data_IF_223434172563
#
_entry.id   IF_223434172563
#
_cell.length_a   1.000
_cell.length_b   1.000
_cell.length_c   1.000
_cell.angle_alpha   90.00
_cell.angle_beta   90.00
_cell.angle_gamma   90.00
#
_symmetry.space_group_name_H-M   'P 1'
#
loop_
_entity.id
_entity.type
_entity.pdbx_description
1 polymer ?
#
# COMPACT_ATOMS: atom_id res chain seq x y z
N UNK A 1 -36.52 8.27 31.26
CA UNK A 1 -35.92 8.85 29.90
C UNK A 1 -35.31 7.73 29.68
N UNK A 2 -36.11 6.58 28.27
CA UNK A 2 -35.54 5.60 27.34
C UNK A 2 -35.55 5.94 26.63
N UNK A 3 -34.35 7.14 25.99
CA UNK A 3 -34.07 7.06 24.57
C UNK A 3 -33.70 5.74 24.30
N UNK A 4 -34.61 4.95 24.04
CA UNK A 4 -34.32 3.64 22.90
C UNK A 4 -34.40 4.28 21.41
N UNK A 5 -33.50 4.38 20.82
CA UNK A 5 -32.44 4.45 19.56
C UNK A 5 -33.32 3.16 18.70
N UNK A 6 -34.16 3.45 18.45
CA UNK A 6 -35.20 2.66 17.36
C UNK A 6 -34.13 2.38 16.01
N UNK A 7 -33.62 1.53 15.69
CA UNK A 7 -32.94 1.07 14.41
C UNK A 7 -33.87 1.45 13.08
N UNK A 8 -35.26 1.56 13.32
CA UNK A 8 -35.76 1.29 12.18
C UNK A 8 -35.86 2.83 12.00
N UNK A 9 -35.91 4.25 12.78
CA UNK A 9 -35.66 5.83 13.02
C UNK A 9 -34.28 6.27 12.56
N UNK A 10 -33.58 5.15 12.66
CA UNK A 10 -32.09 5.41 12.27
C UNK A 10 -32.22 5.59 10.89
N UNK A 11 -32.50 4.40 10.07
CA UNK A 11 -32.67 4.12 8.73
C UNK A 11 -33.71 5.44 7.80
N UNK A 12 -34.53 5.80 8.90
CA UNK A 12 -35.89 6.54 8.11
C UNK A 12 -34.48 8.04 7.82
N UNK A 13 -34.14 8.31 9.13
CA UNK A 13 -33.07 9.76 9.05
C UNK A 13 -32.07 9.54 7.90
N UNK A 14 -31.76 8.57 8.02
CA UNK A 14 -30.81 8.46 6.52
C UNK A 14 -31.15 8.50 5.82
N UNK A 15 -32.00 7.76 5.39
CA UNK A 15 -32.97 7.81 3.90
C UNK A 15 -33.39 9.68 3.35
N UNK A 16 -33.82 10.17 4.47
CA UNK A 16 -34.03 11.49 4.56
C UNK A 16 -33.80 12.36 4.18
N UNK A 17 -31.60 12.53 4.70
CA UNK A 17 -30.52 12.96 4.37
C UNK A 17 -29.46 12.35 3.75
N UNK A 18 -30.24 11.24 2.63
CA UNK A 18 -29.40 10.91 1.80
C UNK A 18 -28.59 11.87 0.67
N UNK A 19 -29.20 13.20 0.10
CA UNK A 19 -28.77 14.45 -0.33
C UNK A 19 -27.38 14.81 0.37
N UNK A 20 -27.56 14.72 1.43
CA UNK A 20 -26.26 15.09 2.45
C UNK A 20 -25.68 14.21 2.74
N UNK A 21 -25.84 12.93 2.84
CA UNK A 21 -24.41 11.53 3.15
C UNK A 21 -23.92 11.83 1.34
N UNK A 22 -24.71 11.57 -0.16
CA UNK A 22 -23.72 11.63 -0.87
C UNK A 22 -22.97 12.66 -1.44
N UNK A 23 -23.55 14.01 -1.00
CA UNK A 23 -22.52 14.95 -1.08
C UNK A 23 -21.44 15.13 -0.40
N UNK A 24 -21.48 14.83 1.25
CA UNK A 24 -19.93 15.08 1.96
C UNK A 24 -19.37 13.72 1.46
N UNK A 25 -19.99 12.23 1.21
CA UNK A 25 -19.08 11.22 0.28
C UNK A 25 -18.70 11.58 -0.59
N UNK A 26 -19.39 12.30 -1.86
CA UNK A 26 -18.50 13.03 -2.66
C UNK A 26 -17.47 13.47 -2.89
N UNK A 27 -17.63 14.08 -1.77
CA UNK A 27 -16.17 15.57 -1.43
C UNK A 27 -15.30 14.76 -1.09
N UNK A 28 -15.26 13.81 -0.44
CA UNK A 28 -14.13 12.91 0.07
C UNK A 28 -13.73 11.95 -1.12
N UNK A 29 -14.55 11.37 -1.79
CA UNK A 29 -13.87 10.56 -2.97
C UNK A 29 -13.03 11.86 -4.00
N UNK A 30 -13.97 12.84 -3.95
CA UNK A 30 -13.78 14.21 -5.03
C UNK A 30 -12.08 14.77 -4.71
N UNK A 31 -11.95 14.79 -3.40
CA UNK A 31 -10.75 15.42 -2.73
C UNK A 31 -9.50 14.07 -2.71
N UNK A 32 -10.16 13.42 -3.04
CA UNK A 32 -9.11 12.11 -2.67
C UNK A 32 -8.40 11.77 -4.37
N UNK A 33 -9.27 12.10 -5.51
CA UNK A 33 -9.14 11.39 -6.92
C UNK A 33 -8.26 13.15 -7.19
N UNK A 34 -8.30 14.60 -6.84
CA UNK A 34 -7.24 15.44 -6.95
C UNK A 34 -6.28 14.90 -5.93
N UNK A 35 -5.83 15.02 -5.19
CA UNK A 35 -4.87 14.23 -4.57
C UNK A 35 -3.96 13.44 -5.04
N UNK A 36 -4.90 12.03 -5.58
CA UNK A 36 -4.51 11.14 -6.36
C UNK A 36 -3.48 11.67 -8.19
N UNK A 37 -4.11 12.97 -8.38
CA UNK A 37 -4.17 13.24 -10.10
C UNK A 37 -2.78 14.15 -9.86
N UNK A 38 -2.65 14.92 -9.05
CA UNK A 38 -1.88 16.31 -8.76
C UNK A 38 -0.70 16.11 -7.65
N UNK A 39 -0.76 15.35 -6.32
CA UNK A 39 0.08 15.48 -5.27
C UNK A 39 0.62 14.01 -5.39
N UNK A 40 -0.04 12.83 -5.77
CA UNK A 40 0.67 11.54 -5.69
C UNK A 40 1.62 11.83 -6.73
N UNK A 41 2.82 11.23 -6.17
CA UNK A 41 4.23 10.72 -7.52
C UNK A 41 4.07 9.18 -7.44
N UNK A 42 4.19 8.88 -8.43
CA UNK A 42 4.06 7.47 -9.16
C UNK A 42 5.27 7.09 -8.64
N UNK A 43 5.37 5.69 -7.97
CA UNK A 43 6.77 5.53 -7.64
C UNK A 43 6.59 3.31 -8.52
N UNK A 44 7.42 3.09 -9.93
CA UNK A 44 7.86 2.24 -10.21
C UNK A 44 8.79 1.53 -9.89
N UNK A 45 8.66 -0.16 -9.83
CA UNK A 45 9.40 -1.12 -9.63
C UNK A 45 9.81 -2.15 -10.94
N UNK A 46 11.27 -2.17 -10.58
CA UNK A 46 12.40 -3.31 -11.13
C UNK A 46 12.46 -4.04 -10.57
N UNK A 47 12.35 -5.63 -10.70
CA UNK A 47 12.96 -6.75 -10.12
C UNK A 47 14.32 -7.34 -10.86
N UNK A 48 15.36 -8.11 -10.64
CA UNK A 48 16.03 -9.09 -11.21
C UNK A 48 16.27 -9.86 -10.07
N UNK A 49 16.59 -11.24 -10.83
CA UNK A 49 16.90 -12.08 -9.83
C UNK A 49 18.05 -12.86 -9.50
N UNK A 50 18.93 -13.62 -8.75
CA UNK A 50 20.12 -14.04 -8.52
C UNK A 50 19.61 -15.71 -7.88
N UNK A 51 20.43 -16.46 -8.61
CA UNK A 51 20.53 -18.07 -7.85
C UNK A 51 21.89 -17.94 -7.25
N UNK A 52 21.74 -18.76 -6.44
CA UNK A 52 23.22 -18.97 -5.28
C UNK A 52 23.11 -20.33 -5.69
N UNK A 53 23.98 -21.18 -6.64
CA UNK A 53 24.15 -22.39 -7.00
C UNK A 53 24.93 -23.47 -5.94
N UNK A 54 24.47 -24.66 -5.13
CA UNK A 54 25.65 -24.94 -4.28
C UNK A 54 26.61 -25.56 -5.18
N UNK A 55 28.04 -25.21 -4.94
CA UNK A 55 28.67 -25.65 -5.07
C UNK A 55 28.67 -27.50 -4.32
N UNK A 56 28.69 -28.53 -5.54
CA UNK A 56 29.11 -29.81 -4.56
C UNK A 56 30.33 -30.10 -4.18
N UNK A 57 30.56 -29.89 -3.55
CA UNK A 57 31.55 -30.40 -2.15
C UNK A 57 31.51 -31.82 -2.69
N UNK A 58 32.62 -33.13 -2.89
CA UNK A 58 32.53 -33.97 -3.17
C UNK A 58 31.91 -34.92 -2.29
N UNK A 59 31.80 -34.75 -1.37
CA UNK A 59 32.28 -35.55 0.37
C UNK A 59 30.54 -35.19 1.74
N UNK A 60 29.91 -34.54 1.46
CA UNK A 60 29.35 -34.85 2.58
C UNK A 60 27.57 -34.93 1.82
N UNK A 61 26.90 -36.40 2.56
CA UNK A 61 26.14 -37.15 2.45
C UNK A 61 24.87 -36.41 2.80
N UNK A 62 24.78 -35.50 3.89
CA UNK A 62 23.83 -35.19 4.37
C UNK A 62 23.50 -33.38 4.12
N UNK A 63 22.47 -33.75 3.25
CA UNK A 63 22.07 -32.35 2.52
C UNK A 63 21.11 -31.54 3.46
N UNK A 64 21.81 -30.78 4.56
CA UNK A 64 21.43 -29.74 5.76
C UNK A 64 20.51 -28.70 5.09
N UNK A 65 19.20 -28.53 4.39
CA UNK A 65 18.50 -28.11 3.74
C UNK A 65 17.75 -27.05 4.45
N UNK A 66 18.53 -26.99 5.75
CA UNK A 66 18.70 -25.23 7.44
C UNK A 66 19.68 -24.72 6.92
N UNK A 67 21.02 -25.27 6.44
CA UNK A 67 22.26 -24.45 6.41
C UNK A 67 21.60 -23.58 4.79
N UNK A 68 21.16 -24.57 3.81
CA UNK A 68 21.00 -23.71 2.37
C UNK A 68 20.18 -22.79 2.79
N UNK A 69 19.09 -22.58 3.40
CA UNK A 69 18.41 -21.04 4.03
C UNK A 69 19.09 -20.38 4.59
N UNK A 70 19.80 -20.72 5.24
CA UNK A 70 21.04 -19.56 6.19
C UNK A 70 21.62 -19.11 5.05
N UNK A 71 22.12 -19.97 4.31
CA UNK A 71 23.41 -18.90 3.39
C UNK A 71 22.14 -18.34 2.08
N UNK A 72 21.38 -18.09 2.12
CA UNK A 72 20.33 -17.48 1.27
C UNK A 72 20.30 -16.27 2.12
N UNK A 73 19.52 -16.60 3.29
CA UNK A 73 19.55 -15.09 3.81
C UNK A 73 20.82 -14.52 4.10
N UNK A 74 21.86 -14.84 4.37
CA UNK A 74 23.56 -14.42 4.47
C UNK A 74 23.75 -13.69 3.16
N UNK A 75 23.17 -14.14 1.92
CA UNK A 75 23.38 -13.31 0.94
C UNK A 75 22.28 -12.13 0.37
N UNK A 76 21.54 -12.20 0.80
CA UNK A 76 20.33 -11.54 0.68
C UNK A 76 20.78 -10.12 1.81
N UNK A 77 21.82 -10.10 2.70
CA UNK A 77 22.35 -8.91 3.71
C UNK A 77 23.41 -8.74 3.19
N UNK A 78 24.15 -9.49 2.72
CA UNK A 78 25.56 -8.97 2.07
C UNK A 78 25.11 -7.73 1.00
N UNK A 79 23.88 -8.64 0.03
CA UNK A 79 23.46 -7.87 -1.21
C UNK A 79 23.24 -6.08 -0.71
N UNK A 80 22.21 -6.15 0.27
CA UNK A 80 21.90 -4.92 1.04
C UNK A 80 22.92 -3.83 2.22
N UNK A 81 24.32 -4.38 2.11
CA UNK A 81 24.94 -3.50 2.71
C UNK A 81 26.08 -2.89 1.44
N UNK A 82 26.06 -1.43 2.58
CA UNK A 82 26.55 -0.32 2.06
C UNK A 82 27.70 -0.57 1.07
N UNK A 83 28.52 -1.92 1.57
CA UNK A 83 29.77 -2.43 0.60
C UNK A 83 29.29 -2.08 -1.08
N UNK A 84 27.94 -3.25 -1.23
CA UNK A 84 27.62 -3.46 -2.47
C UNK A 84 26.58 -2.61 -2.62
N UNK A 85 25.78 -1.52 -2.10
CA UNK A 85 25.41 -0.58 -2.70
C UNK A 85 26.24 1.01 -2.78
N UNK A 86 27.20 1.06 -1.95
CA UNK A 86 28.23 2.02 -2.63
C UNK A 86 29.39 1.80 -3.75
N UNK A 87 29.43 0.90 -4.02
CA UNK A 87 29.54 0.20 -5.86
C UNK A 87 28.91 0.62 -6.85
N UNK A 88 27.10 -0.01 -6.40
CA UNK A 88 26.35 0.63 -7.16
C UNK A 88 25.96 1.91 -7.50
N UNK A 89 25.96 2.90 -6.46
CA UNK A 89 26.14 4.29 -6.42
C UNK A 89 27.26 5.05 -7.44
N UNK A 90 29.01 4.60 -7.49
CA UNK A 90 29.84 4.96 -8.19
C UNK A 90 29.90 4.32 -9.61
N UNK A 91 29.36 3.32 -9.46
CA UNK A 91 28.85 2.84 -11.25
C UNK A 91 27.99 3.83 -11.86
N UNK A 92 26.70 3.86 -11.11
CA UNK A 92 25.75 4.83 -11.96
C UNK A 92 26.11 6.06 -12.09
N UNK A 93 27.15 6.85 -10.93
CA UNK A 93 26.81 7.96 -11.09
C UNK A 93 26.20 9.16 -10.46
N UNK A 94 25.14 8.72 -9.54
CA UNK A 94 24.20 8.75 -9.11
C UNK A 94 24.25 9.86 -7.84
N UNK A 95 24.06 10.91 -7.80
CA UNK A 95 24.22 11.61 -6.38
C UNK A 95 23.27 11.08 -5.42
N UNK A 96 22.45 10.38 -5.70
CA UNK A 96 21.30 9.51 -4.34
C UNK A 96 22.15 9.54 -3.48
N UNK A 97 21.61 9.81 -2.27
CA UNK A 97 22.67 9.45 -0.60
C UNK A 97 22.14 7.98 -0.05
N UNK A 98 23.21 7.16 -0.19
CA UNK A 98 23.18 5.79 0.32
C UNK A 98 22.46 5.59 1.00
N UNK A 99 21.62 6.19 2.39
CA UNK A 99 20.25 6.19 2.75
C UNK A 99 19.01 5.74 1.91
N UNK A 100 18.99 6.65 0.88
CA UNK A 100 17.95 6.58 -0.15
C UNK A 100 17.88 5.61 -1.17
N UNK A 101 18.88 4.88 -1.69
CA UNK A 101 19.25 3.84 -2.45
C UNK A 101 18.84 2.78 -1.42
N UNK A 102 18.93 3.06 -0.32
CA UNK A 102 18.80 1.40 0.67
C UNK A 102 17.45 1.23 0.87
N UNK A 103 16.71 2.50 1.35
CA UNK A 103 15.54 2.16 1.18
C UNK A 103 14.77 1.97 -0.29
N UNK A 104 15.30 2.43 -1.50
CA UNK A 104 14.88 1.89 -2.51
C UNK A 104 14.77 0.29 -2.92
N UNK A 105 15.83 -0.40 -2.32
CA UNK A 105 16.26 -1.14 -2.33
C UNK A 105 15.58 -2.73 -1.50
N UNK A 106 14.87 -3.26 -1.86
CA UNK A 106 14.30 -4.76 -1.23
C UNK A 106 14.91 -6.09 -1.74
N UNK A 107 15.57 -6.53 -0.64
CA UNK A 107 15.73 -7.65 -1.04
C UNK A 107 15.19 -8.99 -0.61
N UNK A 108 14.70 -10.06 -1.47
CA UNK A 108 13.59 -10.72 -0.80
C UNK A 108 13.95 -12.39 -1.24
N UNK A 109 13.79 -13.19 -0.14
CA UNK A 109 13.67 -14.62 -0.82
C UNK A 109 12.45 -15.46 -0.37
N UNK A 110 12.68 -16.78 -1.86
CA UNK A 110 11.04 -17.17 -1.98
C UNK A 110 11.38 -18.74 -0.85
N UNK A 111 10.69 -18.86 -0.23
CA UNK A 111 10.79 -19.92 1.10
C UNK A 111 11.21 -20.95 0.52
N UNK A 112 12.00 -22.08 1.16
CA UNK A 112 13.03 -23.48 0.23
C UNK A 112 13.45 -22.73 -0.85
N UNK A 113 13.56 -21.79 -1.72
CA UNK A 113 14.34 -21.73 -2.91
C UNK A 113 15.72 -21.04 -2.93
N UNK A 114 16.62 -21.29 -3.49
CA UNK A 114 17.65 -20.71 -3.78
C UNK A 114 17.98 -19.80 -4.70
N UNK A 115 16.63 -19.24 -5.13
CA UNK A 115 16.45 -17.67 -6.16
C UNK A 115 16.23 -16.40 -4.34
N UNK A 116 17.25 -15.24 -4.71
CA UNK A 116 17.12 -14.27 -4.03
C UNK A 116 16.46 -13.06 -4.99
N UNK A 117 15.24 -12.60 -5.13
CA UNK A 117 14.59 -11.42 -5.70
C UNK A 117 15.22 -10.25 -5.18
N UNK A 118 15.66 -9.34 -6.08
CA UNK A 118 16.10 -7.68 -6.00
C UNK A 118 15.32 -7.14 -6.36
N UNK A 119 14.26 -6.09 -5.84
CA UNK A 119 13.28 -4.98 -5.59
C UNK A 119 14.08 -3.86 -5.99
N UNK A 120 13.63 -3.21 -7.20
CA UNK A 120 14.16 -1.91 -6.40
C UNK A 120 12.88 -0.42 -7.54
N UNK A 121 12.65 -0.07 -6.12
CA UNK A 121 11.66 1.45 -6.28
C UNK A 121 12.15 2.55 -6.51
N UNK A 122 12.27 3.41 -7.94
CA UNK A 122 11.67 4.57 -7.96
C UNK A 122 10.93 5.16 -8.75
N UNK A 123 11.38 6.56 -9.18
CA UNK A 123 9.84 7.05 -9.60
C UNK A 123 10.47 7.60 -11.06
N UNK A 124 11.83 6.79 -11.20
CA UNK A 124 11.92 7.07 -12.55
C UNK A 124 11.87 5.01 -13.17
N UNK A 125 10.93 4.72 -13.95
CA UNK A 125 11.22 3.49 -14.04
C UNK A 125 12.61 2.80 -15.07
N UNK A 126 13.06 4.28 -15.44
CA UNK A 126 14.56 3.78 -16.34
C UNK A 126 15.64 3.95 -15.11
N UNK A 127 15.80 4.46 -13.70
CA UNK A 127 16.52 4.42 -13.08
C UNK A 127 16.06 3.40 -12.28
N UNK A 128 14.89 2.97 -11.93
CA UNK A 128 14.80 1.16 -11.00
C UNK A 128 15.69 0.22 -11.75
N UNK A 129 15.11 0.17 -13.05
CA UNK A 129 16.11 -1.06 -13.89
C UNK A 129 17.14 -0.87 -13.71
N UNK A 130 18.02 0.56 -13.97
CA UNK A 130 19.69 0.67 -14.25
C UNK A 130 19.87 -0.28 -12.79
N UNK A 131 18.99 0.27 -11.32
CA UNK A 131 20.08 0.40 -10.48
C UNK A 131 20.07 -1.19 -10.06
N UNK A 132 18.39 -2.00 -10.72
CA UNK A 132 18.36 -3.05 -10.19
C UNK A 132 19.38 -4.47 -10.81
N UNK A 133 20.10 -3.83 -11.94
CA UNK A 133 20.87 -4.91 -12.92
C UNK A 133 22.02 -4.60 -12.74
N UNK A 134 22.62 -3.08 -11.72
CA UNK A 134 23.79 -2.47 -12.07
C UNK A 134 24.38 -3.47 -10.27
N UNK A 135 23.15 -3.82 -9.10
CA UNK A 135 23.51 -4.54 -8.10
C UNK A 135 23.53 -5.79 -8.50
N UNK A 136 22.62 -6.70 -9.29
CA UNK A 136 22.92 -7.89 -9.85
C UNK A 136 24.26 -7.86 -9.86
N UNK A 137 24.68 -7.12 -11.11
CA UNK A 137 26.23 -7.35 -11.68
C UNK A 137 27.38 -7.44 -10.36
N UNK A 138 27.10 -6.01 -9.96
CA UNK A 138 27.63 -6.05 -8.71
C UNK A 138 28.00 -6.80 -7.91
N UNK A 139 26.65 -7.73 -7.33
CA UNK A 139 26.60 -8.68 -6.53
C UNK A 139 27.42 -10.02 -7.06
N UNK A 140 27.15 -9.98 -8.25
CA UNK A 140 27.97 -11.29 -8.95
C UNK A 140 29.33 -11.65 -8.58
N UNK A 141 29.81 -10.19 -9.02
CA UNK A 141 31.52 -9.20 -8.55
C UNK A 141 31.93 -9.90 -7.35
N UNK A 142 31.27 -9.23 -6.77
CA UNK A 142 31.64 -9.04 -5.27
C UNK A 142 31.78 -9.92 -3.78
N UNK A 143 30.22 -11.05 -4.41
CA UNK A 143 30.08 -12.01 -3.56
C UNK A 143 31.23 -12.90 -3.44
N UNK A 144 31.61 -13.50 -4.39
CA UNK A 144 32.75 -14.59 -4.55
C UNK A 144 33.76 -13.96 -3.80
N UNK A 145 34.12 -12.84 -3.68
CA UNK A 145 35.41 -12.05 -3.46
C UNK A 145 35.11 -11.85 -1.35
N UNK A 146 33.91 -11.87 -1.39
CA UNK A 146 33.79 -11.71 0.43
C UNK A 146 33.42 -13.26 0.93
N UNK A 147 32.73 -14.41 0.19
CA UNK A 147 32.42 -15.67 0.85
C UNK A 147 33.50 -16.76 -0.20
N UNK A 148 34.58 -16.29 -1.36
CA UNK A 148 35.30 -17.70 -1.40
C UNK A 148 34.91 -18.09 -2.27
N UNK A 149 33.21 -18.23 -3.18
CA UNK A 149 33.28 -19.52 -3.59
C UNK A 149 32.14 -18.48 -4.91
N UNK A 150 32.30 -18.98 -5.79
CA UNK A 150 31.58 -18.65 -7.19
C UNK A 150 30.49 -19.14 -7.41
N UNK A 151 29.81 -19.01 -6.65
CA UNK A 151 28.53 -19.64 -6.89
C UNK A 151 26.90 -19.06 -6.77
N UNK A 152 27.17 -17.69 -7.56
CA UNK A 152 26.14 -16.69 -7.42
C UNK A 152 26.01 -16.22 -9.01
N UNK A 153 24.49 -16.48 -9.71
CA UNK A 153 24.25 -15.88 -11.35
C UNK A 153 23.23 -15.47 -11.50
N UNK A 154 22.99 -14.38 -12.20
CA UNK A 154 22.12 -13.88 -12.50
C UNK A 154 21.33 -14.61 -13.46
N UNK A 155 19.61 -14.85 -13.03
CA UNK A 155 18.85 -15.51 -13.22
C UNK A 155 17.72 -14.76 -14.12
N UNK A 156 17.82 -13.85 -13.67
CA UNK A 156 16.35 -12.59 -14.52
C UNK A 156 17.28 -11.38 -14.45
N UNK A 157 17.31 -10.56 -15.73
CA UNK A 157 17.74 -9.31 -15.56
C UNK A 157 16.54 -8.52 -15.76
N UNK A 158 16.33 -6.99 -14.66
CA UNK A 158 15.30 -6.07 -15.31
C UNK A 158 15.48 -5.63 -16.46
N UNK A 159 14.31 -5.57 -17.16
CA UNK A 159 14.08 -4.91 -18.56
C UNK A 159 13.05 -3.89 -18.26
N UNK A 160 13.65 -2.67 -19.08
CA UNK A 160 12.28 -1.23 -18.98
C UNK A 160 11.31 -1.78 -20.11
N UNK A 161 10.25 -1.54 -19.31
CA UNK A 161 8.97 -1.49 -20.27
C UNK A 161 8.34 0.16 -20.29
N UNK A 162 8.11 0.25 -21.41
CA UNK A 162 7.49 2.17 -21.22
C UNK A 162 6.02 1.99 -21.26
N UNK A 163 5.55 0.55 -20.87
CA UNK A 163 4.12 0.35 -20.63
C UNK A 163 4.03 0.01 -18.88
N UNK A 164 5.38 0.25 -18.23
CA UNK A 164 5.75 -0.17 -16.88
C UNK A 164 4.52 0.67 -15.84
N UNK A 165 3.69 0.04 -15.41
CA UNK A 165 2.51 0.63 -14.92
C UNK A 165 3.00 0.57 -12.95
N UNK A 166 3.20 2.03 -13.00
CA UNK A 166 3.21 1.98 -10.93
C UNK A 166 2.48 1.79 -9.84
N UNK A 167 3.37 0.92 -9.49
CA UNK A 167 3.52 0.06 -8.03
C UNK A 167 2.54 0.91 -6.94
N UNK A 168 2.76 2.38 -7.00
CA UNK A 168 1.83 3.17 -5.58
C UNK A 168 1.89 4.35 -6.59
N UNK A 169 0.81 5.71 -6.04
CA UNK A 169 0.10 4.49 -4.72
C UNK A 169 -0.97 3.87 -5.62
N UNK A 170 -1.89 2.94 -5.26
CA UNK A 170 -2.59 1.90 -5.22
C UNK A 170 -3.68 2.71 -5.27
N UNK A 171 -4.37 3.08 -6.53
CA UNK A 171 -5.54 4.47 -6.74
C UNK A 171 -6.57 3.84 -6.29
N UNK A 172 -7.28 2.48 -6.83
CA UNK A 172 -8.40 1.51 -6.14
C UNK A 172 -8.59 1.43 -4.76
N UNK A 173 -7.48 0.85 -3.82
CA UNK A 173 -7.27 0.86 -2.67
C UNK A 173 -7.96 2.50 -1.93
N UNK A 174 -6.91 3.43 -2.96
CA UNK A 174 -7.51 4.61 -1.77
C UNK A 174 -8.18 5.70 -2.05
N UNK A 175 -9.70 5.01 -2.93
CA UNK A 175 -10.33 5.49 -3.53
C UNK A 175 -11.57 4.68 -2.62
N UNK A 176 -11.50 3.90 -2.61
CA UNK A 176 -12.58 2.78 -1.65
C UNK A 176 -11.77 2.96 0.26
N UNK A 177 -10.82 3.49 0.28
CA UNK A 177 -10.67 3.80 1.60
C UNK A 177 -11.07 5.55 1.86
N UNK A 178 -11.15 6.03 0.76
CA UNK A 178 -11.70 7.26 1.33
C UNK A 178 -13.34 7.28 1.11
N UNK A 179 -13.94 6.64 -0.18
CA UNK A 179 -15.04 6.61 0.43
C UNK A 179 -16.01 5.60 1.57
N UNK A 180 -15.44 4.50 2.49
CA UNK A 180 -15.49 4.52 3.49
C UNK A 180 -15.51 5.21 4.22
N UNK A 181 -14.53 6.32 4.71
CA UNK A 181 -14.22 7.30 5.40
C UNK A 181 -14.90 8.17 5.47
N UNK A 182 -15.66 9.06 3.89
CA UNK A 182 -16.31 9.29 3.60
C UNK A 182 -18.02 9.26 3.92
N UNK A 183 -18.16 8.06 4.03
CA UNK A 183 -19.86 7.36 4.48
C UNK A 183 -19.61 7.09 6.04
N UNK A 184 -18.53 6.98 6.72
CA UNK A 184 -18.66 7.06 7.92
C UNK A 184 -18.64 8.27 8.87
N UNK A 185 -17.89 9.06 8.11
CA UNK A 185 -18.21 10.99 8.02
C UNK A 185 -19.10 11.52 8.06
N UNK A 186 -20.19 10.97 6.93
CA UNK A 186 -21.76 11.20 6.61
C UNK A 186 -22.28 10.81 7.46
N UNK A 187 -22.13 10.07 8.08
CA UNK A 187 -22.97 8.86 9.11
C UNK A 187 -23.31 9.84 10.42
N UNK A 188 -21.57 10.06 11.47
CA UNK A 188 -21.51 10.61 12.07
C UNK A 188 -22.34 12.32 12.20
N UNK A 189 -21.85 12.91 11.05
CA UNK A 189 -22.62 14.31 10.93
C UNK A 189 -24.06 13.94 11.20
N UNK A 190 -24.87 12.97 10.27
CA UNK A 190 -26.10 13.02 10.26
C UNK A 190 -26.50 12.73 11.99
N UNK A 191 -25.98 11.85 12.22
CA UNK A 191 -26.40 11.60 13.75
C UNK A 191 -26.12 12.61 14.90
N UNK A 192 -25.11 14.07 14.22
CA UNK A 192 -24.97 15.15 15.58
C UNK A 192 -25.64 15.98 15.06
N UNK A 193 -26.45 16.22 14.02
CA UNK A 193 -27.42 16.64 13.65
C UNK A 193 -28.69 16.38 13.74
N UNK A 194 -28.95 15.05 14.05
CA UNK A 194 -30.11 14.60 14.30
C UNK A 194 -30.39 14.74 16.40
N UNK A 195 -29.12 14.70 16.66
CA UNK A 195 -29.11 14.75 18.13
C UNK A 195 -29.64 16.45 18.68
N UNK A 196 -28.83 17.16 18.04
CA UNK A 196 -28.95 19.06 18.60
C UNK A 196 -30.36 19.02 17.34
N UNK A 197 -30.98 18.46 16.58
CA UNK A 197 -32.34 18.55 15.92
C UNK A 197 -33.38 18.72 16.64
N UNK A 198 -33.63 19.47 17.53
CA UNK A 198 -34.65 19.45 18.39
C UNK A 198 -36.48 19.59 17.56
N UNK A 199 -36.56 19.43 16.16
CA UNK A 199 -37.47 20.11 15.50
C UNK A 199 -38.78 19.15 15.55
N UNK A 200 -40.26 18.88 16.33
CA UNK A 200 -40.51 18.07 16.66
C UNK A 200 -41.63 17.90 14.71
N UNK A 201 -41.12 16.68 14.14
CA UNK A 201 -41.46 16.17 13.02
C UNK A 201 -42.48 15.43 12.67
N UNK A 202 -43.01 14.58 14.04
CA UNK A 202 -43.76 13.45 14.06
C UNK A 202 -44.79 13.79 15.16
N UNK A 203 -46.30 12.96 14.77
CA UNK A 203 -47.57 13.45 15.46
C UNK A 203 -47.40 12.90 16.66
N UNK A 204 -46.38 12.00 16.76
CA UNK A 204 -46.07 10.33 17.71
C UNK A 204 -45.27 11.41 18.78
N UNK A 205 -44.09 12.58 18.39
CA UNK A 205 -43.76 13.27 19.60
C UNK A 205 -44.29 13.95 20.10
N UNK A 206 -45.51 14.68 19.85
CA UNK A 206 -46.32 15.33 20.62
C UNK A 206 -47.36 15.22 21.36
N UNK A 207 -47.01 13.42 20.93
CA UNK A 207 -48.67 12.50 22.23
C UNK A 207 -47.36 12.40 23.54
N UNK A 208 -46.10 12.64 23.39
CA UNK A 208 -45.14 12.17 24.53
C UNK A 208 -45.17 13.71 25.79
N UNK A 209 -45.72 14.79 24.79
CA UNK A 209 -46.00 16.09 26.03
C UNK A 209 -47.75 16.41 26.27
N UNK A 210 -48.85 15.17 26.41
CA UNK A 210 -50.08 15.10 26.94
C UNK A 210 -50.60 16.31 26.60
N UNK A 211 -50.55 16.52 25.13
CA UNK A 211 -51.08 17.78 24.68
C UNK A 211 -52.48 16.94 23.53
N UNK A 212 -53.26 17.55 23.61
CA UNK A 212 -54.72 17.06 22.76
C UNK A 212 -54.47 17.43 21.49
N UNK A 213 -54.28 16.87 20.51
CA UNK A 213 -54.72 16.64 19.13
C UNK A 213 -55.75 17.25 18.63
N UNK A 214 -56.18 18.32 18.63
CA UNK A 214 -57.64 18.74 18.55
C UNK A 214 -57.77 18.96 16.47
N UNK A 215 -56.93 18.68 16.00
CA UNK A 215 -56.96 18.23 14.41
C UNK A 215 -55.45 18.15 13.55
N UNK A 216 -55.20 17.83 12.42
CA UNK A 216 -54.12 18.28 11.43
C UNK A 216 -55.11 18.62 10.11
N UNK A 217 -53.79 19.79 9.90
CA UNK A 217 -54.34 20.75 8.49
C UNK A 217 -53.54 19.53 7.58
N UNK A 218 -53.38 19.41 6.44
CA UNK A 218 -53.21 18.62 5.35
C UNK A 218 -52.38 19.74 4.72
N UNK A 219 -51.81 20.10 3.82
CA UNK A 219 -51.13 20.95 3.01
C UNK A 219 -52.30 20.93 1.68
N UNK A 220 -52.76 22.00 1.32
CA UNK A 220 -53.49 21.98 0.41
C UNK A 220 -52.43 21.83 -0.86
N UNK A 221 -52.25 20.91 -2.09
CA UNK A 221 -51.93 20.96 -3.35
C UNK A 221 -52.16 22.18 -4.03
#
# INVERSE_FOLDING_TARGET
MDNTINPKNLFQIVYKKRFLLMTITGLFIGLMAIYLSFLATPIYQSSTQLVVSQQKIKNLQTQDVQADLNLVNTYSAIIKSPRILNRVQSILDTQSNLKELTNEVTVTTTQDSQVIDIQVENKNPKKATQIANSIAKVSKTEIPQIMGVDNVTILSTATFDQNNIPIRPRKALMMILSFVLGLAFSLGVIFVQTVFDKTINDINDLRQFDINILGSVSELK
#
